data_IF_411608358749
#
_entry.id   IF_411608358749
#
_cell.length_a   1.000
_cell.length_b   1.000
_cell.length_c   1.000
_cell.angle_alpha   90.00
_cell.angle_beta   90.00
_cell.angle_gamma   90.00
#
_symmetry.space_group_name_H-M   'P 1'
#
loop_
_entity.id
_entity.type
_entity.pdbx_description
1 polymer ?
#
# COMPACT_ATOMS: atom_id res chain seq x y z
N UNK A 1 -115.98 42.78 -63.60
CA UNK A 1 -114.73 42.54 -63.48
C UNK A 1 -113.67 42.99 -62.48
N UNK A 2 -113.14 41.96 -61.47
CA UNK A 2 -112.69 42.31 -60.23
C UNK A 2 -111.63 43.16 -60.01
N UNK A 3 -111.64 44.44 -59.29
CA UNK A 3 -110.74 44.55 -58.33
C UNK A 3 -111.15 45.24 -56.83
N UNK A 4 -110.27 44.36 -56.39
CA UNK A 4 -110.86 45.18 -54.49
C UNK A 4 -109.43 45.42 -54.23
N UNK A 5 -109.22 46.76 -53.68
CA UNK A 5 -108.13 47.64 -52.72
C UNK A 5 -108.43 46.94 -51.40
N UNK A 6 -107.59 46.99 -50.65
CA UNK A 6 -108.09 47.34 -48.90
C UNK A 6 -106.58 47.46 -48.27
N UNK A 7 -106.70 48.32 -47.39
CA UNK A 7 -105.89 48.57 -46.57
C UNK A 7 -105.66 47.54 -45.53
N UNK A 8 -104.29 47.71 -44.84
CA UNK A 8 -104.36 46.68 -43.80
C UNK A 8 -102.88 47.23 -42.82
N UNK A 9 -102.67 48.28 -41.99
CA UNK A 9 -101.64 48.22 -41.17
C UNK A 9 -100.88 47.16 -40.51
N UNK A 10 -99.93 47.41 -39.53
CA UNK A 10 -99.35 46.96 -38.57
C UNK A 10 -98.01 47.66 -38.87
N UNK A 11 -97.94 48.47 -37.53
CA UNK A 11 -97.39 48.58 -36.09
C UNK A 11 -95.79 47.85 -35.68
N UNK A 12 -94.76 48.74 -35.97
CA UNK A 12 -93.35 48.48 -35.68
C UNK A 12 -93.01 48.92 -34.47
N UNK A 13 -92.97 47.55 -33.41
CA UNK A 13 -92.00 48.01 -31.81
C UNK A 13 -91.41 48.55 -31.76
N UNK A 14 -91.06 49.43 -31.48
CA UNK A 14 -89.36 49.79 -30.52
C UNK A 14 -88.90 49.26 -29.22
N UNK A 15 -88.05 49.08 -29.54
CA UNK A 15 -87.23 47.96 -28.02
C UNK A 15 -86.56 48.91 -26.44
N UNK A 16 -87.38 48.27 -25.69
CA UNK A 16 -86.95 49.12 -24.67
C UNK A 16 -86.58 48.23 -23.02
N UNK A 17 -85.71 48.23 -22.56
CA UNK A 17 -85.10 47.55 -21.16
C UNK A 17 -84.61 45.91 -20.99
N UNK A 18 -83.84 45.65 -20.10
CA UNK A 18 -83.40 44.89 -19.85
C UNK A 18 -82.24 44.61 -19.06
N UNK A 19 -81.51 46.25 -18.19
CA UNK A 19 -80.39 46.17 -17.55
C UNK A 19 -80.62 45.30 -16.37
N UNK A 20 -79.76 44.52 -16.04
CA UNK A 20 -79.32 43.19 -15.26
C UNK A 20 -78.06 43.34 -14.61
N UNK A 21 -78.44 43.74 -13.52
CA UNK A 21 -77.21 43.19 -12.22
C UNK A 21 -75.88 42.75 -12.57
N UNK A 22 -74.97 43.29 -12.04
CA UNK A 22 -73.59 42.73 -11.21
C UNK A 22 -73.50 41.12 -11.68
N UNK A 23 -72.52 40.72 -12.39
CA UNK A 23 -71.70 39.58 -12.16
C UNK A 23 -70.81 40.62 -11.28
N UNK A 24 -70.23 39.99 -9.99
CA UNK A 24 -69.25 39.96 -8.72
C UNK A 24 -68.57 39.07 -9.69
N UNK A 25 -67.34 39.97 -11.03
CA UNK A 25 -66.05 39.68 -11.00
C UNK A 25 -65.06 39.67 -9.53
N UNK A 26 -64.97 38.56 -9.32
CA UNK A 26 -63.92 38.55 -8.04
C UNK A 26 -62.67 39.39 -8.69
N UNK A 27 -62.58 40.83 -8.27
CA UNK A 27 -61.59 41.27 -8.25
C UNK A 27 -60.45 40.40 -7.78
N UNK A 28 -59.35 40.12 -8.60
CA UNK A 28 -58.31 39.23 -8.07
C UNK A 28 -57.27 40.39 -7.52
N UNK A 29 -57.13 40.52 -6.57
CA UNK A 29 -57.24 41.48 -5.45
C UNK A 29 -55.40 41.13 -5.92
N UNK A 30 -54.73 42.31 -6.69
CA UNK A 30 -53.21 41.56 -6.87
C UNK A 30 -52.42 41.87 -5.32
N UNK A 31 -52.20 40.83 -5.17
CA UNK A 31 -51.95 40.56 -3.56
C UNK A 31 -50.65 41.19 -3.88
N UNK A 32 -49.99 42.69 -3.08
CA UNK A 32 -48.91 43.12 -3.66
C UNK A 32 -47.94 42.13 -3.19
N UNK A 33 -47.14 41.66 -3.94
CA UNK A 33 -45.77 40.47 -3.73
C UNK A 33 -44.72 41.12 -2.95
N UNK A 34 -44.98 40.92 -1.35
CA UNK A 34 -44.54 41.14 0.24
C UNK A 34 -43.59 40.74 -0.44
N UNK A 35 -42.00 41.66 -0.96
CA UNK A 35 -40.49 41.38 -0.43
C UNK A 35 -40.16 40.84 0.90
N UNK A 36 -39.53 39.06 1.05
CA UNK A 36 -39.38 38.72 2.16
C UNK A 36 -37.66 39.34 2.39
N UNK A 37 -36.97 39.26 3.33
CA UNK A 37 -35.84 38.62 3.26
C UNK A 37 -35.22 37.51 3.99
N UNK A 38 -33.88 36.92 3.09
CA UNK A 38 -33.64 35.73 3.02
C UNK A 38 -32.29 35.86 3.73
N UNK A 39 -32.58 35.01 4.98
CA UNK A 39 -30.93 34.36 5.98
C UNK A 39 -30.55 33.05 5.65
N UNK A 40 -29.50 32.95 5.72
CA UNK A 40 -28.87 31.69 5.62
C UNK A 40 -29.39 31.01 7.51
N UNK A 41 -29.65 29.78 6.83
CA UNK A 41 -29.98 28.56 7.85
C UNK A 41 -28.94 27.66 8.38
N UNK A 42 -29.20 27.18 8.85
CA UNK A 42 -28.58 25.62 9.75
C UNK A 42 -28.58 24.23 8.89
N UNK A 43 -28.32 23.44 9.22
CA UNK A 43 -28.15 22.05 8.89
C UNK A 43 -30.05 21.30 9.51
N UNK A 44 -30.47 20.66 8.94
CA UNK A 44 -31.56 20.01 8.78
C UNK A 44 -31.50 18.74 8.59
N UNK A 45 -31.77 18.08 9.62
CA UNK A 45 -32.10 16.23 9.97
C UNK A 45 -30.83 16.24 9.93
N UNK A 46 -30.63 14.68 9.59
CA UNK A 46 -29.04 13.76 9.98
C UNK A 46 -27.65 13.87 8.67
N UNK A 47 -26.99 14.12 9.15
CA UNK A 47 -25.29 13.86 8.07
C UNK A 47 -26.05 12.51 7.21
N UNK A 48 -26.63 12.50 6.68
CA UNK A 48 -26.42 11.19 5.57
C UNK A 48 -24.81 10.96 5.29
N UNK A 49 -24.22 10.05 5.54
CA UNK A 49 -23.10 8.79 5.37
C UNK A 49 -23.16 7.96 4.15
N UNK A 50 -22.36 8.19 3.21
CA UNK A 50 -21.93 7.35 2.57
C UNK A 50 -20.59 6.79 2.06
N UNK A 51 -20.43 5.91 1.07
CA UNK A 51 -18.92 5.55 1.10
C UNK A 51 -18.05 6.53 0.14
N UNK A 52 -18.27 7.60 0.11
CA UNK A 52 -17.86 8.57 -0.66
C UNK A 52 -17.87 9.87 -0.07
N UNK A 53 -18.94 10.31 0.18
CA UNK A 53 -19.49 11.42 0.98
C UNK A 53 -19.88 11.64 1.78
N UNK A 54 -20.04 12.68 2.28
CA UNK A 54 -20.85 13.10 3.71
C UNK A 54 -22.44 14.26 2.70
N UNK A 55 -23.41 13.51 3.25
CA UNK A 55 -24.62 14.53 2.70
C UNK A 55 -25.11 15.24 3.56
N UNK A 56 -24.74 16.84 3.76
CA UNK A 56 -25.39 17.75 4.65
C UNK A 56 -26.42 18.27 4.03
N UNK A 57 -27.96 18.09 4.63
CA UNK A 57 -28.82 18.84 4.51
C UNK A 57 -28.68 20.25 5.19
N UNK A 58 -28.99 20.98 4.33
CA UNK A 58 -29.20 22.86 5.17
C UNK A 58 -30.46 23.42 4.57
N UNK A 59 -30.71 24.25 5.71
CA UNK A 59 -31.83 25.04 5.26
C UNK A 59 -31.69 26.70 5.13
N UNK A 60 -32.28 27.33 4.07
CA UNK A 60 -32.16 28.68 3.89
C UNK A 60 -33.71 29.07 4.60
N UNK A 61 -33.96 30.20 5.00
CA UNK A 61 -35.29 31.30 5.79
C UNK A 61 -35.57 31.99 5.31
N UNK A 62 -37.18 32.23 5.53
CA UNK A 62 -37.22 34.07 5.34
C UNK A 62 -37.85 34.31 6.74
N UNK A 63 -37.94 35.64 6.38
CA UNK A 63 -38.78 36.33 7.37
C UNK A 63 -40.08 36.50 7.46
N UNK A 64 -40.92 35.24 6.24
CA UNK A 64 -42.68 35.32 6.15
C UNK A 64 -42.59 34.50 4.71
N UNK A 65 -43.81 33.78 4.16
CA UNK A 65 -43.84 32.95 3.66
C UNK A 65 -43.78 33.99 1.79
N UNK A 66 -42.76 33.35 1.37
CA UNK A 66 -42.75 33.57 -0.46
C UNK A 66 -43.98 33.70 -0.95
N UNK A 67 -44.06 35.11 -1.87
CA UNK A 67 -45.29 35.45 -2.56
C UNK A 67 -44.97 34.75 -3.92
N UNK A 68 -43.97 34.37 -4.51
CA UNK A 68 -43.41 34.02 -5.57
C UNK A 68 -42.62 32.61 -5.67
N UNK A 69 -42.85 31.85 -6.26
CA UNK A 69 -41.51 30.67 -6.19
C UNK A 69 -40.56 31.83 -6.89
N UNK A 70 -39.34 31.69 -6.55
CA UNK A 70 -37.84 32.13 -6.62
C UNK A 70 -36.35 31.34 -6.20
N UNK A 71 -35.72 31.10 -6.77
CA UNK A 71 -34.08 30.86 -6.49
C UNK A 71 -32.77 31.56 -5.87
N UNK A 72 -32.63 31.38 -5.18
CA UNK A 72 -31.33 31.88 -4.92
C UNK A 72 -30.00 31.36 -4.86
N UNK A 73 -28.81 31.72 -5.37
CA UNK A 73 -27.43 31.06 -6.02
C UNK A 73 -27.20 31.05 -5.23
N UNK A 74 -26.31 29.93 -4.61
CA UNK A 74 -25.13 29.70 -3.56
C UNK A 74 -23.74 29.64 -4.10
N UNK A 75 -22.98 29.85 -3.38
CA UNK A 75 -21.32 29.61 -3.67
C UNK A 75 -20.73 28.99 -2.13
N UNK A 76 -19.56 28.07 -2.22
CA UNK A 76 -19.19 27.72 -1.13
C UNK A 76 -17.84 29.35 -0.78
N UNK A 77 -17.91 29.31 0.71
CA UNK A 77 -17.16 30.92 0.82
C UNK A 77 -16.27 30.30 2.18
N UNK A 78 -15.56 29.43 2.18
CA UNK A 78 -14.44 29.02 3.04
C UNK A 78 -13.71 29.94 3.41
N UNK A 79 -13.27 31.11 2.66
CA UNK A 79 -12.40 31.99 3.14
C UNK A 79 -13.23 32.67 4.31
N UNK A 80 -14.23 33.13 4.68
CA UNK A 80 -14.62 33.62 5.60
C UNK A 80 -14.53 32.90 6.81
N UNK A 81 -14.76 31.47 7.05
CA UNK A 81 -14.49 30.30 7.73
C UNK A 81 -13.47 30.62 8.70
N UNK A 82 -12.38 30.83 7.14
CA UNK A 82 -10.72 30.71 7.39
C UNK A 82 -9.92 32.09 8.19
N UNK A 83 -10.89 33.50 7.79
CA UNK A 83 -11.18 34.81 8.93
C UNK A 83 -11.07 34.76 10.10
N UNK A 84 -12.56 34.29 10.54
CA UNK A 84 -13.21 33.98 11.64
C UNK A 84 -12.13 32.68 12.72
N UNK A 85 -11.65 31.69 12.22
CA UNK A 85 -10.65 30.90 12.71
C UNK A 85 -9.57 31.90 13.10
N UNK A 86 -9.27 32.53 12.34
CA UNK A 86 -8.00 33.29 12.57
C UNK A 86 -8.42 34.36 13.63
N UNK A 87 -9.57 35.37 13.48
CA UNK A 87 -9.80 35.84 13.99
C UNK A 87 -10.46 35.50 15.61
N UNK A 88 -10.09 34.09 15.88
CA UNK A 88 -10.88 33.65 17.12
C UNK A 88 -12.39 33.42 17.27
N UNK A 89 -13.12 34.07 16.33
CA UNK A 89 -14.38 33.79 16.23
C UNK A 89 -14.95 32.46 16.38
N UNK A 90 -14.58 31.28 15.80
CA UNK A 90 -14.62 29.59 15.92
C UNK A 90 -13.18 29.39 16.54
N UNK A 91 -13.36 29.04 17.53
CA UNK A 91 -12.42 28.18 18.46
C UNK A 91 -12.59 26.59 18.34
N UNK A 92 -11.80 26.21 18.32
CA UNK A 92 -11.42 24.32 18.04
C UNK A 92 -12.49 23.70 16.87
N UNK A 93 -12.28 24.52 16.14
CA UNK A 93 -12.49 24.12 14.52
C UNK A 93 -11.64 24.20 13.43
N UNK A 94 -11.79 23.02 12.32
CA UNK A 94 -10.80 23.07 11.17
C UNK A 94 -11.60 23.92 10.07
N UNK A 95 -11.29 24.31 9.17
CA UNK A 95 -11.72 24.25 7.46
C UNK A 95 -11.33 23.27 6.88
N UNK A 96 -12.44 23.04 6.33
CA UNK A 96 -12.33 22.11 5.30
C UNK A 96 -11.48 22.68 3.85
N UNK A 97 -11.10 22.11 3.20
CA UNK A 97 -10.80 22.14 1.99
C UNK A 97 -11.63 22.44 1.20
N UNK A 98 -11.86 23.66 0.66
CA UNK A 98 -12.93 23.97 -0.60
C UNK A 98 -12.70 23.75 -1.52
N UNK A 99 -11.84 22.51 -2.43
CA UNK A 99 -12.22 22.00 -3.06
C UNK A 99 -12.93 20.24 -3.22
N UNK A 100 -13.14 20.24 -1.50
CA UNK A 100 -13.37 19.20 -0.93
C UNK A 100 -14.94 19.93 -1.06
N UNK A 101 -15.70 20.48 -1.51
CA UNK A 101 -17.10 21.01 -1.19
C UNK A 101 -17.79 21.12 -2.31
N UNK A 102 -18.93 20.97 -2.36
CA UNK A 102 -19.84 20.82 -3.53
C UNK A 102 -21.39 21.27 -2.47
N UNK A 103 -21.87 22.31 -3.09
CA UNK A 103 -22.77 22.97 -3.10
C UNK A 103 -24.35 23.18 -4.21
N UNK A 104 -24.94 22.79 -4.07
CA UNK A 104 -26.69 23.01 -4.83
C UNK A 104 -26.04 24.28 -5.53
N UNK A 105 -26.14 25.20 -7.01
CA UNK A 105 -26.21 25.97 -7.60
C UNK A 105 -27.10 26.61 -7.08
N UNK A 106 -28.34 26.77 -6.79
CA UNK A 106 -29.70 27.18 -6.25
C UNK A 106 -30.42 26.74 -4.58
N UNK A 107 -30.39 27.25 -3.92
CA UNK A 107 -31.83 26.96 -3.00
C UNK A 107 -33.37 27.42 -3.80
N UNK A 108 -33.96 26.36 -3.86
CA UNK A 108 -35.35 26.92 -4.79
C UNK A 108 -36.82 27.04 -3.45
N UNK A 109 -37.30 28.10 -3.95
CA UNK A 109 -38.32 28.60 -2.31
C UNK A 109 -39.62 28.40 -3.44
N UNK A 110 -40.26 27.38 -2.79
CA UNK A 110 -41.93 27.25 -3.55
C UNK A 110 -42.61 28.75 -2.86
N UNK A 111 -43.79 28.59 -4.04
CA UNK A 111 -45.07 29.56 -3.71
C UNK A 111 -45.57 29.16 -2.28
N UNK A 112 -45.71 30.54 -1.53
CA UNK A 112 -46.20 29.97 0.08
C UNK A 112 -45.25 29.54 1.16
N UNK A 113 -43.98 28.74 0.52
CA UNK A 113 -42.83 28.23 1.78
C UNK A 113 -42.06 29.32 2.53
N UNK A 114 -41.60 29.41 3.89
CA UNK A 114 -41.09 30.05 4.23
C UNK A 114 -39.09 29.79 4.79
N UNK A 115 -38.87 28.92 4.22
CA UNK A 115 -37.82 27.60 4.21
C UNK A 115 -37.42 27.09 2.62
N UNK A 116 -36.45 26.89 2.59
CA UNK A 116 -35.81 26.12 1.09
C UNK A 116 -34.95 25.39 1.45
N UNK A 117 -34.96 23.82 1.10
CA UNK A 117 -33.26 23.05 1.73
C UNK A 117 -32.58 22.70 0.30
N UNK A 118 -31.72 22.95 0.53
CA UNK A 118 -30.58 22.45 -0.62
C UNK A 118 -28.97 21.34 0.19
N UNK A 119 -28.19 20.50 -0.48
CA UNK A 119 -27.38 19.72 0.07
C UNK A 119 -26.06 20.65 0.05
N UNK A 120 -25.21 20.35 0.73
CA UNK A 120 -23.97 20.61 0.66
C UNK A 120 -23.21 18.99 1.10
N UNK A 121 -22.26 18.92 0.02
CA UNK A 121 -21.78 17.50 -0.64
C UNK A 121 -20.45 17.50 0.13
N UNK A 122 -19.57 16.10 1.21
CA UNK A 122 -18.32 16.74 1.06
C UNK A 122 -17.57 15.25 1.05
N UNK A 123 -16.80 15.34 0.03
CA UNK A 123 -15.69 14.21 0.48
C UNK A 123 -15.38 13.51 1.44
N UNK A 124 -15.57 12.26 1.56
CA UNK A 124 -15.60 11.22 2.73
C UNK A 124 -13.97 11.52 3.35
N UNK A 125 -13.55 11.23 2.45
CA UNK A 125 -11.54 11.18 2.42
C UNK A 125 -11.10 12.16 3.26
N UNK A 126 -11.61 13.41 2.61
CA UNK A 126 -11.21 15.20 3.65
C UNK A 126 -11.70 14.57 4.76
N UNK A 127 -13.18 14.08 5.33
CA UNK A 127 -13.68 14.43 6.37
C UNK A 127 -12.58 13.68 7.58
N UNK A 128 -12.72 12.33 7.12
CA UNK A 128 -11.43 11.50 7.89
C UNK A 128 -9.80 11.42 8.05
N UNK A 129 -9.73 12.55 7.23
CA UNK A 129 -8.47 13.54 7.61
C UNK A 129 -8.37 14.08 8.43
N UNK A 130 -9.70 14.50 9.50
CA UNK A 130 -9.51 15.35 10.34
C UNK A 130 -10.41 14.53 11.30
N UNK A 131 -10.42 13.39 11.40
CA UNK A 131 -11.27 12.39 12.23
C UNK A 131 -10.78 13.04 13.78
N UNK A 132 -12.12 13.18 14.57
CA UNK A 132 -11.52 13.55 16.08
C UNK A 132 -11.09 15.49 16.28
N UNK A 133 -12.20 16.05 14.96
CA UNK A 133 -11.93 17.47 14.90
C UNK A 133 -13.53 17.92 14.86
N UNK A 134 -14.11 19.09 14.82
CA UNK A 134 -14.60 19.81 14.49
C UNK A 134 -14.69 20.66 13.04
N UNK A 135 -15.40 19.90 12.32
CA UNK A 135 -15.30 20.83 10.83
C UNK A 135 -16.45 21.95 10.53
N UNK A 136 -15.55 23.05 10.03
CA UNK A 136 -16.51 23.78 9.43
C UNK A 136 -16.59 24.59 8.17
N UNK A 137 -17.57 24.58 7.41
CA UNK A 137 -18.00 24.91 5.77
C UNK A 137 -18.89 26.17 5.70
N UNK A 138 -18.22 27.05 4.93
CA UNK A 138 -18.61 28.43 5.23
C UNK A 138 -19.38 28.33 3.74
N UNK A 139 -20.94 28.81 3.16
CA UNK A 139 -21.80 29.20 2.06
C UNK A 139 -21.94 30.44 2.03
N UNK A 140 -22.49 30.89 1.18
CA UNK A 140 -23.23 32.88 0.87
C UNK A 140 -24.04 32.52 -0.25
N UNK A 141 -24.99 33.30 0.18
CA UNK A 141 -26.43 33.53 -0.55
C UNK A 141 -25.91 35.18 -1.41
N UNK A 142 -26.05 34.50 -3.16
CA UNK A 142 -25.15 35.95 -3.72
C UNK A 142 -26.51 36.78 -4.48
N UNK A 143 -27.30 36.60 -4.62
CA UNK A 143 -28.99 37.34 -5.16
C UNK A 143 -29.79 36.59 -4.24
N UNK A 144 -30.61 38.16 -3.65
CA UNK A 144 -32.12 37.49 -3.22
C UNK A 144 -33.26 36.94 -4.42
N UNK A 145 -33.13 37.72 -5.89
CA UNK A 145 -34.15 37.19 -6.34
C UNK A 145 -35.28 38.08 -6.68
N UNK A 146 -36.12 38.12 -7.25
CA UNK A 146 -37.72 38.60 -8.01
C UNK A 146 -37.87 39.75 -6.33
N UNK A 147 -37.10 41.23 -6.62
CA UNK A 147 -37.21 42.21 -5.25
C UNK A 147 -36.98 41.38 -3.87
N UNK A 148 -36.77 40.66 -3.34
CA UNK A 148 -36.14 39.94 -2.44
C UNK A 148 -34.85 40.84 -1.62
N UNK A 149 -34.88 40.85 -0.30
CA UNK A 149 -33.72 41.52 -0.04
C UNK A 149 -32.74 40.32 1.08
N UNK A 150 -31.48 40.23 0.91
CA UNK A 150 -30.51 39.23 1.69
C UNK A 150 -30.46 40.37 2.90
N UNK A 151 -30.34 39.17 4.02
CA UNK A 151 -30.21 39.48 5.68
C UNK A 151 -28.40 39.84 5.41
N UNK A 152 -27.83 41.46 5.07
CA UNK A 152 -26.46 41.63 5.00
C UNK A 152 -26.04 40.87 6.40
N UNK A 153 -26.45 41.09 7.89
CA UNK A 153 -25.74 40.30 8.85
C UNK A 153 -25.87 38.95 8.53
N UNK A 154 -27.15 38.21 7.85
CA UNK A 154 -26.88 36.75 7.65
C UNK A 154 -26.73 35.70 6.01
N UNK A 155 -26.12 36.94 5.60
CA UNK A 155 -25.82 36.33 4.20
C UNK A 155 -24.80 35.19 3.71
N UNK A 156 -24.01 34.26 4.92
CA UNK A 156 -23.18 33.60 5.05
C UNK A 156 -23.34 32.69 6.26
N UNK A 157 -23.74 31.47 5.67
CA UNK A 157 -23.94 30.32 7.14
C UNK A 157 -22.92 29.39 7.17
N UNK A 158 -22.69 29.45 8.47
CA UNK A 158 -21.13 28.49 8.81
C UNK A 158 -21.60 27.03 9.70
N UNK A 159 -21.83 26.11 8.50
CA UNK A 159 -22.20 24.59 9.42
C UNK A 159 -20.99 24.22 9.97
N UNK A 160 -21.27 23.89 11.62
CA UNK A 160 -19.96 23.47 12.20
C UNK A 160 -20.50 21.83 12.46
N UNK A 161 -19.52 21.03 12.55
CA UNK A 161 -20.19 19.33 12.95
C UNK A 161 -19.01 18.81 13.41
N UNK A 162 -18.99 17.81 14.65
CA UNK A 162 -17.96 17.26 14.88
C UNK A 162 -17.77 16.01 14.05
N UNK A 163 -16.14 15.33 13.97
CA UNK A 163 -16.14 14.42 12.98
C UNK A 163 -16.81 12.96 13.71
N UNK A 164 -16.73 13.57 14.80
CA UNK A 164 -17.04 11.87 15.52
C UNK A 164 -18.46 11.58 15.89
N UNK A 165 -19.65 12.47 15.85
CA UNK A 165 -21.27 11.98 14.92
C UNK A 165 -21.36 11.93 14.03
N UNK A 166 -20.29 11.52 13.14
CA UNK A 166 -20.67 11.07 11.84
C UNK A 166 -19.71 9.80 11.22
N UNK A 167 -18.72 9.50 12.12
CA UNK A 167 -17.41 8.58 11.90
C UNK A 167 -17.05 7.75 12.92
N UNK A 168 -17.46 6.66 12.93
CA UNK A 168 -16.80 5.74 13.90
C UNK A 168 -14.76 5.82 14.13
N UNK A 169 -14.27 5.18 14.54
CA UNK A 169 -12.82 4.54 14.19
C UNK A 169 -12.98 3.61 13.19
N UNK A 170 -13.81 2.55 13.01
CA UNK A 170 -13.97 1.52 12.50
C UNK A 170 -13.92 2.09 10.68
N UNK A 171 -14.84 3.31 10.92
CA UNK A 171 -15.23 4.23 9.19
C UNK A 171 -13.68 4.81 8.93
N UNK A 172 -12.72 4.92 9.76
CA UNK A 172 -11.56 5.64 9.35
C UNK A 172 -10.75 4.40 8.29
N UNK A 173 -10.23 4.96 7.12
CA UNK A 173 -9.15 4.43 6.13
C UNK A 173 -7.96 4.78 6.89
N UNK A 174 -7.27 3.62 7.86
CA UNK A 174 -5.98 3.92 7.82
C UNK A 174 -4.65 3.51 7.01
N UNK A 175 -4.12 3.98 6.80
CA UNK A 175 -2.56 3.80 5.85
C UNK A 175 -1.24 3.53 7.12
N UNK A 176 -1.05 2.23 6.95
CA UNK A 176 -0.19 1.39 8.12
C UNK A 176 0.85 0.91 7.14
N UNK A 177 2.03 0.11 8.11
CA UNK A 177 2.84 -1.07 7.66
C UNK A 177 1.62 -1.96 7.91
N UNK A 178 1.82 -2.99 6.50
CA UNK A 178 1.62 -4.33 7.06
C UNK A 178 2.47 -5.38 8.44
N UNK A 179 3.48 -5.04 8.85
CA UNK A 179 4.27 -5.19 10.18
C UNK A 179 4.00 -4.20 11.00
N UNK A 180 3.44 -3.03 11.31
CA UNK A 180 2.94 -2.13 12.09
C UNK A 180 3.50 -2.27 13.75
N UNK A 181 4.56 -1.52 13.55
CA UNK A 181 6.12 -1.60 14.44
C UNK A 181 6.14 -2.41 14.99
N UNK A 182 6.23 -3.44 14.47
CA UNK A 182 7.23 -5.02 14.55
C UNK A 182 8.29 -4.11 14.06
N UNK A 183 9.68 -5.33 14.46
CA UNK A 183 11.01 -5.34 13.99
C UNK A 183 10.76 -6.77 13.14
N UNK A 184 11.41 -6.45 11.94
CA UNK A 184 12.11 -7.34 11.18
C UNK A 184 13.14 -8.18 10.94
N UNK A 185 13.30 -9.37 11.36
CA UNK A 185 14.69 -9.50 11.33
C UNK A 185 15.01 -10.31 9.78
N UNK A 186 15.92 -9.75 9.83
CA UNK A 186 16.48 -10.36 8.16
C UNK A 186 18.32 -11.08 8.55
N UNK A 187 17.54 -12.26 8.18
CA UNK A 187 18.79 -13.54 8.71
C UNK A 187 18.17 -14.52 8.38
N UNK A 188 19.17 -15.64 7.78
CA UNK A 188 18.84 -17.28 7.23
C UNK A 188 17.91 -17.01 6.49
N UNK A 189 18.02 -16.17 5.18
CA UNK A 189 17.36 -16.20 4.01
C UNK A 189 15.98 -16.00 4.57
N UNK A 190 15.07 -15.45 6.21
CA UNK A 190 14.38 -14.46 6.15
C UNK A 190 14.30 -13.45 5.69
N UNK A 191 12.93 -12.91 5.41
CA UNK A 191 12.48 -11.44 5.07
C UNK A 191 13.95 -10.77 4.46
N UNK A 192 13.97 -11.23 3.27
CA UNK A 192 15.18 -10.84 2.88
C UNK A 192 15.35 -11.75 0.99
N UNK A 193 15.63 -10.76 0.11
CA UNK A 193 16.26 -11.68 -0.86
C UNK A 193 17.59 -11.17 -1.29
N UNK A 194 18.36 -12.09 -2.04
CA UNK A 194 19.89 -11.76 -1.98
C UNK A 194 20.49 -11.53 -3.49
N UNK A 195 21.02 -10.42 -4.11
CA UNK A 195 21.53 -10.53 -5.19
C UNK A 195 22.96 -10.40 -5.36
N UNK A 196 24.07 -9.95 -6.74
CA UNK A 196 25.39 -9.90 -6.71
C UNK A 196 25.58 -8.35 -5.90
N UNK A 197 24.89 -7.33 -5.99
CA UNK A 197 25.22 -6.00 -5.03
C UNK A 197 25.03 -6.10 -3.97
N UNK A 198 23.90 -6.72 -3.17
CA UNK A 198 23.39 -6.49 -2.12
C UNK A 198 22.55 -7.60 -1.54
N UNK A 199 21.79 -7.16 -0.97
CA UNK A 199 20.13 -7.69 -0.35
C UNK A 199 19.12 -6.92 -0.17
N UNK A 200 17.92 -7.40 -0.70
CA UNK A 200 16.56 -6.72 -0.67
C UNK A 200 15.96 -7.15 0.48
N UNK A 201 14.88 -6.12 1.20
CA UNK A 201 14.20 -6.26 2.09
C UNK A 201 12.78 -6.00 1.78
N UNK A 202 11.89 -6.59 1.52
CA UNK A 202 10.34 -6.32 1.21
C UNK A 202 9.65 -5.67 2.38
N UNK A 203 9.18 -4.49 2.22
CA UNK A 203 8.31 -4.04 3.08
C UNK A 203 7.04 -3.69 2.24
N UNK A 204 5.82 -3.46 3.00
CA UNK A 204 4.31 -3.48 2.52
C UNK A 204 3.55 -2.83 3.05
N UNK A 205 3.18 -1.29 2.66
CA UNK A 205 2.17 -0.81 3.04
C UNK A 205 0.70 -0.97 2.80
N UNK A 206 -0.23 -0.85 3.59
CA UNK A 206 -1.51 -1.19 3.35
C UNK A 206 -2.31 0.54 3.65
N UNK A 207 -3.77 -0.14 3.12
CA UNK A 207 -4.51 0.91 2.93
C UNK A 207 -6.15 -0.22 3.96
N UNK A 208 -6.26 0.10 4.71
CA UNK A 208 -7.52 -0.59 5.71
C UNK A 208 -8.59 -0.03 5.11
N UNK A 209 -8.79 0.07 3.70
CA UNK A 209 -10.21 0.30 2.51
C UNK A 209 -10.62 -0.40 1.60
N UNK A 210 -11.74 0.01 0.96
CA UNK A 210 -11.98 -0.33 -0.25
C UNK A 210 -10.72 0.69 -1.64
N UNK A 211 -10.04 0.13 -2.24
CA UNK A 211 -9.28 0.76 -2.98
C UNK A 211 -9.97 2.06 -3.79
N UNK A 212 -9.15 3.22 -4.23
CA UNK A 212 -9.67 4.18 -4.32
C UNK A 212 -9.17 4.83 -5.24
N UNK A 213 -9.10 6.66 -5.15
CA UNK A 213 -8.09 7.55 -5.88
C UNK A 213 -6.98 7.01 -5.81
N UNK A 214 -5.67 7.29 -6.52
CA UNK A 214 -4.37 7.22 -6.29
C UNK A 214 -3.91 8.47 -5.17
N UNK A 215 -2.99 7.84 -4.55
CA UNK A 215 -2.07 8.68 -3.62
C UNK A 215 -0.83 8.54 -3.59
N UNK A 216 -0.35 8.95 -2.68
CA UNK A 216 1.41 8.68 -2.25
C UNK A 216 1.39 9.50 -0.47
N UNK A 217 2.55 8.59 0.00
CA UNK A 217 2.98 8.55 1.30
C UNK A 217 4.50 8.81 1.13
N UNK A 218 4.94 9.46 2.07
CA UNK A 218 5.87 9.70 1.96
C UNK A 218 7.03 8.56 2.80
N UNK A 219 8.23 8.48 3.13
CA UNK A 219 8.68 7.15 3.81
C UNK A 219 10.15 7.83 4.12
N UNK A 220 10.25 8.18 5.56
CA UNK A 220 11.44 8.72 6.30
C UNK A 220 11.77 7.13 6.61
N UNK A 221 13.01 8.03 7.17
CA UNK A 221 13.92 7.05 8.41
C UNK A 221 14.60 8.09 9.82
N UNK A 222 14.93 7.50 10.39
CA UNK A 222 14.94 8.22 11.56
C UNK A 222 16.40 7.19 12.34
N UNK A 223 17.56 7.77 12.59
CA UNK A 223 18.49 7.04 13.96
C UNK A 223 18.87 7.32 15.13
N UNK A 224 18.20 8.24 15.33
CA UNK A 224 17.78 8.38 16.91
C UNK A 224 16.50 7.65 17.66
N UNK A 225 15.95 7.05 16.56
CA UNK A 225 14.69 6.29 17.17
C UNK A 225 15.60 4.62 17.18
N UNK A 226 16.55 4.74 16.88
CA UNK A 226 17.04 3.25 16.84
C UNK A 226 18.11 3.42 17.52
N UNK A 227 18.83 4.64 18.22
CA UNK A 227 19.33 5.19 19.68
C UNK A 227 18.75 4.86 20.55
N UNK A 228 17.34 4.58 20.70
CA UNK A 228 16.68 5.14 22.16
C UNK A 228 15.90 3.08 21.72
N UNK A 229 16.31 2.80 20.95
CA UNK A 229 15.23 1.23 21.12
C UNK A 229 16.21 0.25 21.73
N UNK A 230 17.59 0.85 21.52
CA UNK A 230 19.07 0.08 21.85
C UNK A 230 19.02 0.27 23.47
N UNK A 231 18.92 1.65 23.98
CA UNK A 231 18.94 1.96 25.71
C UNK A 231 17.45 1.30 25.84
N UNK A 232 16.46 1.40 25.83
CA UNK A 232 14.70 0.90 25.82
C UNK A 232 15.07 -0.97 26.32
N UNK A 233 16.54 -1.00 25.44
CA UNK A 233 16.44 -2.79 25.58
C UNK A 233 15.56 -3.59 24.51
N UNK A 234 15.16 -2.88 23.57
CA UNK A 234 13.74 -3.13 22.54
C UNK A 234 15.38 -4.07 21.00
N UNK A 235 16.40 -3.05 21.16
CA UNK A 235 17.32 -3.87 19.68
C UNK A 235 18.58 -4.23 20.71
N UNK A 236 19.35 -5.27 20.27
CA UNK A 236 20.40 -5.65 20.89
C UNK A 236 21.28 -4.54 21.12
N UNK A 237 22.63 -4.51 22.30
CA UNK A 237 23.62 -3.91 22.15
C UNK A 237 24.61 -3.37 21.29
N UNK A 238 24.84 -4.64 20.53
CA UNK A 238 25.69 -4.44 19.26
C UNK A 238 24.89 -3.89 17.86
N UNK A 239 24.06 -3.81 17.83
CA UNK A 239 23.32 -2.92 16.90
C UNK A 239 23.38 -1.42 16.31
N UNK A 240 23.86 -1.43 15.08
CA UNK A 240 24.51 -0.11 14.78
C UNK A 240 22.73 0.55 13.55
N UNK A 241 23.16 1.71 13.81
CA UNK A 241 22.13 2.60 12.84
C UNK A 241 22.59 2.22 11.41
N UNK A 242 21.99 1.94 10.50
CA UNK A 242 22.01 2.03 9.22
C UNK A 242 22.28 3.99 9.23
N UNK A 243 23.11 4.47 8.48
CA UNK A 243 23.37 5.37 7.59
C UNK A 243 22.73 6.17 6.21
N UNK A 244 22.14 7.13 5.56
CA UNK A 244 21.79 7.31 5.15
C UNK A 244 22.34 6.77 3.39
N UNK A 245 23.52 6.96 3.46
CA UNK A 245 24.71 6.51 2.49
C UNK A 245 24.86 4.67 2.19
N UNK A 246 24.18 3.99 3.59
CA UNK A 246 24.30 2.57 3.64
C UNK A 246 23.40 1.43 2.92
N UNK A 247 22.44 2.42 2.53
CA UNK A 247 20.89 1.87 2.06
C UNK A 247 20.48 2.39 0.91
N UNK A 248 19.40 2.02 -0.03
CA UNK A 248 18.60 2.84 -0.74
C UNK A 248 17.10 2.21 -0.74
N UNK A 249 16.18 3.42 -0.19
CA UNK A 249 14.57 2.91 -0.36
C UNK A 249 13.91 4.42 -1.24
N UNK A 250 12.73 3.69 -1.33
CA UNK A 250 12.10 4.85 -2.31
C UNK A 250 11.63 5.74 -1.29
N UNK A 251 12.08 7.14 -0.98
CA UNK A 251 11.45 8.13 -0.35
C UNK A 251 10.11 8.41 -0.51
N UNK A 252 8.65 8.09 -1.67
CA UNK A 252 7.93 8.31 -1.71
C UNK A 252 6.87 7.45 -1.99
N UNK A 253 6.22 6.41 -1.67
CA UNK A 253 5.40 5.38 -2.20
C UNK A 253 3.85 5.41 -2.54
N UNK A 254 4.07 5.32 -4.21
CA UNK A 254 3.15 5.63 -4.97
C UNK A 254 1.88 4.68 -4.56
N UNK A 255 0.62 5.10 -4.42
CA UNK A 255 -0.41 4.19 -4.16
C UNK A 255 -1.59 4.11 -5.49
N UNK A 256 -1.41 3.10 -6.19
CA UNK A 256 -2.26 3.26 -7.61
C UNK A 256 -3.56 3.12 -7.13
N UNK A 257 -4.15 3.66 -8.93
CA UNK A 257 -5.85 3.78 -8.35
C UNK A 257 -6.65 1.96 -7.83
N UNK A 258 -7.19 1.95 -7.47
CA UNK A 258 -8.06 0.89 -6.83
C UNK A 258 -6.93 -0.22 -6.65
N UNK A 259 -6.11 0.05 -5.37
CA UNK A 259 -4.99 -0.64 -5.55
C UNK A 259 -4.81 -0.25 -3.50
N UNK A 260 -5.12 -1.48 -2.52
CA UNK A 260 -5.41 -1.68 -1.21
C UNK A 260 -3.79 -1.76 -0.42
N UNK A 261 -2.77 -2.46 -1.12
CA UNK A 261 -1.25 -2.59 -0.78
C UNK A 261 -0.33 -2.48 -1.99
N UNK A 262 0.61 -2.03 -1.18
CA UNK A 262 1.81 -1.84 -2.12
C UNK A 262 2.68 -2.06 -1.76
N UNK A 263 4.11 -2.99 -2.61
CA UNK A 263 4.90 -3.40 -2.21
C UNK A 263 6.13 -2.23 -2.33
N UNK A 264 6.96 -2.32 -2.05
CA UNK A 264 8.62 -1.56 -1.96
C UNK A 264 9.11 -2.30 -1.13
N UNK A 265 10.99 -1.77 -1.40
CA UNK A 265 11.71 -2.35 -0.72
C UNK A 265 12.85 -1.71 -0.06
N UNK A 266 13.91 -2.21 0.61
CA UNK A 266 14.85 -1.26 1.33
C UNK A 266 15.68 -2.09 0.50
N UNK A 267 17.31 -1.71 -0.33
CA UNK A 267 18.30 -2.38 -0.56
C UNK A 267 19.65 -1.92 -0.01
N UNK A 268 20.60 -2.55 0.66
CA UNK A 268 21.87 -2.75 1.43
C UNK A 268 22.45 -3.65 0.73
N UNK A 269 23.51 -2.67 0.28
CA UNK A 269 24.68 -3.12 -1.26
C UNK A 269 25.47 -4.28 0.48
N UNK A 270 26.55 -5.46 0.01
CA UNK A 270 27.14 -5.92 0.52
C UNK A 270 28.62 -5.67 1.04
N UNK A 271 29.07 -4.62 0.73
CA UNK A 271 30.27 -3.62 1.38
C UNK A 271 29.74 -3.63 2.52
N UNK A 272 28.56 -3.11 2.79
CA UNK A 272 28.13 -2.47 3.89
C UNK A 272 27.72 -3.75 4.97
N UNK A 273 27.23 -4.56 4.88
CA UNK A 273 27.03 -5.72 5.19
C UNK A 273 28.62 -6.82 6.20
N UNK A 274 29.38 -6.28 4.77
CA UNK A 274 30.72 -7.06 5.24
C UNK A 274 31.65 -6.26 6.15
N UNK A 275 31.43 -5.11 6.37
CA UNK A 275 32.15 -3.95 6.96
C UNK A 275 31.61 -4.29 8.77
N UNK A 276 30.60 -4.73 8.70
CA UNK A 276 29.80 -4.83 10.03
C UNK A 276 29.85 -6.52 10.26
N UNK A 277 30.48 -7.21 9.73
CA UNK A 277 30.03 -9.06 10.14
C UNK A 277 30.24 -9.00 12.13
N UNK A 278 29.36 -9.87 12.71
CA UNK A 278 29.15 -10.08 14.09
C UNK A 278 28.38 -9.23 14.88
N UNK A 279 28.18 -7.53 13.73
CA UNK A 279 26.81 -6.45 14.35
C UNK A 279 25.54 -6.95 13.57
N UNK A 280 24.54 -6.62 14.73
CA UNK A 280 23.57 -5.98 14.23
C UNK A 280 23.57 -4.85 13.35
N UNK A 281 22.16 -4.98 12.22
CA UNK A 281 22.37 -3.49 11.10
C UNK A 281 20.69 -3.31 11.04
N UNK A 282 20.53 -1.82 12.00
CA UNK A 282 19.37 -1.21 11.83
C UNK A 282 18.71 -0.27 10.74
N UNK A 283 17.24 -0.66 10.76
CA UNK A 283 16.84 1.05 9.81
C UNK A 283 15.66 1.22 10.57
N UNK A 284 15.19 2.02 11.12
CA UNK A 284 13.61 2.50 11.06
C UNK A 284 13.02 3.27 10.07
N UNK A 285 11.95 2.80 10.24
CA UNK A 285 11.08 3.43 8.53
C UNK A 285 9.58 4.04 9.06
N UNK A 286 9.39 4.87 8.83
CA UNK A 286 7.63 5.73 9.47
C UNK A 286 7.59 6.35 7.84
N UNK A 287 5.77 6.25 7.97
CA UNK A 287 5.20 6.59 6.96
C UNK A 287 4.80 8.00 7.15
N UNK A 288 4.75 9.02 6.36
CA UNK A 288 4.32 10.73 6.88
C UNK A 288 3.81 11.12 5.63
N UNK A 289 3.01 12.59 5.41
CA UNK A 289 2.24 13.46 4.83
C UNK A 289 1.86 12.56 4.00
N UNK A 290 1.20 11.89 4.07
CA UNK A 290 -0.06 11.01 2.72
C UNK A 290 -0.99 12.07 1.86
N UNK A 291 -0.96 11.90 1.10
CA UNK A 291 -1.39 12.89 0.35
C UNK A 291 -3.27 12.87 -0.07
N UNK A 292 -3.76 11.50 0.35
CA UNK A 292 -5.04 11.33 0.90
C UNK A 292 -5.30 10.38 2.16
N UNK A 293 -6.05 9.73 2.89
CA UNK A 293 -6.07 9.29 3.91
C UNK A 293 -5.36 9.53 5.25
N UNK A 294 -5.54 8.63 6.37
CA UNK A 294 -5.24 8.78 7.66
C UNK A 294 -3.54 7.85 7.82
N UNK A 295 -2.79 8.42 8.60
CA UNK A 295 -1.52 7.21 9.23
C UNK A 295 -2.56 6.53 10.22
N UNK A 296 -2.41 5.33 10.26
CA UNK A 296 -2.48 4.76 11.53
C UNK A 296 -1.05 4.87 12.58
N UNK A 297 -1.36 5.99 13.86
CA UNK A 297 0.14 6.41 14.24
C UNK A 297 0.55 5.52 15.17
N UNK A 298 -0.38 4.10 15.28
CA UNK A 298 0.18 3.00 15.99
C UNK A 298 1.39 2.08 15.22
N UNK A 299 1.37 2.12 13.47
CA UNK A 299 1.60 0.55 13.20
C UNK A 299 2.06 1.77 11.81
N UNK A 300 1.98 3.01 11.42
CA UNK A 300 2.67 3.76 10.34
C UNK A 300 4.24 3.82 10.64
N UNK A 301 5.22 2.75 11.18
CA UNK A 301 5.99 2.96 11.77
C UNK A 301 6.71 0.79 11.50
N UNK A 302 7.94 0.80 10.74
CA UNK A 302 8.63 -0.42 11.14
C UNK A 302 9.83 -0.45 11.29
N UNK A 303 10.66 -1.60 11.87
CA UNK A 303 11.87 -1.50 11.83
C UNK A 303 12.81 -2.69 11.70
N UNK A 304 13.80 -2.63 10.34
CA UNK A 304 14.40 -3.54 9.86
C UNK A 304 15.52 -4.26 11.13
N UNK A 305 15.54 -5.32 11.47
CA UNK A 305 17.17 -5.54 12.22
C UNK A 305 18.02 -6.59 11.48
N UNK A 306 19.17 -6.48 10.50
CA UNK A 306 19.81 -6.98 9.53
C UNK A 306 21.24 -7.89 10.83
N UNK A 307 20.87 -9.26 10.63
CA UNK A 307 21.85 -9.95 11.45
C UNK A 307 22.85 -10.27 10.51
N UNK A 308 24.22 -9.20 10.48
CA UNK A 308 25.13 -8.98 9.48
C UNK A 308 26.03 -10.45 9.19
N UNK A 309 25.88 -10.93 10.31
CA UNK A 309 27.14 -12.39 10.62
C UNK A 309 25.61 -13.69 9.71
N UNK A 310 24.48 -13.29 9.97
CA UNK A 310 23.29 -14.36 9.57
C UNK A 310 22.85 -13.90 8.12
N UNK A 311 23.64 -13.20 7.66
CA UNK A 311 22.88 -13.11 6.43
C UNK A 311 23.54 -13.13 5.02
N UNK A 312 24.89 -13.87 5.45
CA UNK A 312 26.10 -14.03 4.29
C UNK A 312 26.35 -15.29 4.23
N UNK A 313 26.23 -16.03 2.78
CA UNK A 313 27.07 -17.31 2.52
C UNK A 313 28.47 -17.30 2.23
N UNK A 314 29.01 -18.00 3.05
CA UNK A 314 30.42 -18.41 2.68
C UNK A 314 30.69 -19.69 2.31
N UNK A 315 31.44 -19.53 0.96
CA UNK A 315 32.05 -20.69 0.83
C UNK A 315 33.52 -21.11 1.36
N UNK A 316 33.68 -22.14 2.03
CA UNK A 316 34.19 -22.83 3.64
C UNK A 316 34.67 -24.37 2.42
N UNK A 317 34.55 -24.40 1.28
CA UNK A 317 35.43 -25.62 0.95
C UNK A 317 36.54 -25.29 1.02
N UNK A 318 37.40 -24.30 0.89
CA UNK A 318 39.12 -24.15 0.91
C UNK A 318 39.57 -24.29 2.19
N UNK A 319 38.53 -24.51 3.43
CA UNK A 319 38.44 -24.74 4.90
C UNK A 319 38.89 -26.31 5.14
N UNK A 320 37.98 -26.95 4.12
CA UNK A 320 37.89 -28.45 4.63
C UNK A 320 39.36 -29.23 3.61
N UNK A 321 39.90 -30.40 4.71
CA UNK A 321 40.89 -31.13 3.81
C UNK A 321 39.92 -32.36 3.01
N UNK A 322 39.81 -31.94 1.91
CA UNK A 322 39.30 -33.10 0.78
C UNK A 322 39.95 -34.21 0.40
N UNK A 323 38.93 -35.29 0.52
CA UNK A 323 39.77 -36.78 0.02
C UNK A 323 38.24 -37.72 -0.64
N UNK A 324 38.83 -38.51 -1.24
CA UNK A 324 38.40 -39.82 -2.00
C UNK A 324 38.38 -40.90 -1.52
N UNK A 325 37.24 -41.93 -1.51
CA UNK A 325 37.90 -43.42 -1.48
C UNK A 325 38.53 -43.98 -2.50
N UNK A 326 38.37 -43.51 -4.12
CA UNK A 326 39.22 -44.37 -4.86
C UNK A 326 38.96 -43.09 -5.86
N UNK A 327 40.65 -42.40 -6.05
CA UNK A 327 41.22 -41.39 -7.40
C UNK A 327 40.97 -42.44 -8.48
N UNK A 328 41.69 -41.15 -9.66
CA UNK A 328 42.36 -41.72 -10.81
C UNK A 328 43.36 -42.12 -10.46
N UNK A 329 43.76 -43.10 -11.97
CA UNK A 329 44.90 -43.64 -11.76
C UNK A 329 46.09 -43.12 -11.49
N UNK A 330 45.95 -41.97 -12.22
CA UNK A 330 47.40 -40.75 -12.31
C UNK A 330 47.78 -40.05 -10.66
N UNK A 331 46.65 -40.03 -9.49
CA UNK A 331 46.79 -39.86 -8.60
C UNK A 331 46.03 -38.93 -8.39
N UNK A 332 45.29 -38.07 -6.64
CA UNK A 332 44.92 -37.05 -6.81
C UNK A 332 45.29 -35.51 -7.42
N UNK A 333 47.10 -35.42 -8.20
CA UNK A 333 47.33 -34.45 -8.09
C UNK A 333 47.59 -34.77 -10.03
N UNK A 334 47.12 -35.83 -10.55
CA UNK A 334 47.16 -35.76 -12.06
C UNK A 334 46.52 -34.63 -12.40
N UNK A 335 46.23 -35.01 -13.71
CA UNK A 335 45.65 -34.15 -14.53
C UNK A 335 43.78 -34.39 -14.63
N UNK A 336 43.34 -35.47 -14.53
CA UNK A 336 42.18 -35.53 -14.14
C UNK A 336 41.91 -36.43 -12.66
N UNK A 337 42.79 -36.13 -11.49
CA UNK A 337 42.75 -36.40 -10.50
C UNK A 337 41.49 -35.65 -9.30
N UNK A 338 41.56 -36.62 -8.10
CA UNK A 338 40.32 -35.99 -7.52
C UNK A 338 40.05 -34.26 -6.88
N UNK A 339 41.32 -33.99 -6.81
CA UNK A 339 41.70 -32.71 -6.42
C UNK A 339 40.95 -31.19 -7.69
N UNK A 340 40.84 -31.67 -8.14
CA UNK A 340 40.40 -31.03 -9.71
C UNK A 340 38.73 -30.52 -8.50
N UNK A 341 38.06 -31.17 -8.06
CA UNK A 341 36.63 -31.45 -7.19
C UNK A 341 36.91 -29.71 -6.42
N UNK A 342 37.78 -29.37 -6.16
CA UNK A 342 37.95 -28.13 -5.29
C UNK A 342 39.13 -27.23 -5.63
N UNK A 343 39.68 -27.39 -6.36
CA UNK A 343 40.78 -26.34 -7.27
C UNK A 343 40.29 -25.49 -7.58
N UNK A 344 38.84 -25.13 -7.56
CA UNK A 344 38.49 -23.22 -8.06
C UNK A 344 38.34 -23.61 -9.73
N UNK A 345 39.26 -24.77 -10.33
CA UNK A 345 38.77 -24.44 -11.41
C UNK A 345 38.12 -25.51 -12.37
N UNK A 346 36.96 -24.63 -12.74
CA UNK A 346 36.16 -25.17 -13.59
C UNK A 346 36.23 -25.65 -15.12
N UNK A 347 37.02 -25.28 -15.47
CA UNK A 347 37.22 -26.14 -16.86
C UNK A 347 38.32 -27.22 -16.63
N UNK A 348 38.87 -27.51 -15.71
CA UNK A 348 39.05 -29.26 -14.73
C UNK A 348 38.48 -29.79 -14.48
N UNK A 349 38.51 -31.60 -14.69
CA UNK A 349 37.56 -31.89 -13.87
C UNK A 349 38.43 -33.10 -13.37
N UNK A 350 37.83 -34.20 -12.37
CA UNK A 350 37.76 -35.15 -11.90
C UNK A 350 37.44 -36.17 -12.89
N UNK A 351 38.20 -37.47 -13.25
CA UNK A 351 37.66 -38.37 -13.64
C UNK A 351 38.22 -39.82 -13.00
N UNK A 352 36.78 -40.23 -12.88
CA UNK A 352 37.09 -41.19 -12.19
C UNK A 352 36.73 -43.04 -13.03
N UNK A 353 37.15 -43.81 -13.21
CA UNK A 353 37.18 -44.85 -13.86
C UNK A 353 36.54 -45.88 -13.14
N UNK A 354 35.75 -47.33 -14.08
CA UNK A 354 35.23 -48.38 -13.44
C UNK A 354 34.08 -47.64 -12.29
N UNK A 355 33.20 -46.60 -12.71
CA UNK A 355 32.04 -46.48 -11.34
C UNK A 355 30.96 -47.03 -11.16
N UNK A 356 30.91 -47.21 -10.04
CA UNK A 356 29.66 -48.52 -9.83
C UNK A 356 28.84 -48.14 -9.03
N UNK A 357 28.68 -46.91 -8.53
CA UNK A 357 27.75 -46.31 -7.47
C UNK A 357 28.53 -46.18 -6.25
N UNK A 358 29.80 -45.94 -6.02
CA UNK A 358 30.48 -46.12 -4.91
C UNK A 358 31.38 -44.86 -4.75
N UNK A 359 31.50 -43.89 -5.47
CA UNK A 359 32.42 -42.94 -4.99
C UNK A 359 31.47 -42.16 -3.60
N UNK A 360 32.85 -41.82 -3.16
CA UNK A 360 32.69 -41.23 -1.40
C UNK A 360 33.47 -40.01 -1.91
N UNK A 361 33.17 -38.86 -1.48
CA UNK A 361 34.37 -37.50 -1.37
C UNK A 361 33.60 -37.14 -0.11
N UNK A 362 34.72 -37.03 0.63
CA UNK A 362 34.42 -36.57 1.83
C UNK A 362 35.47 -35.27 2.16
N UNK A 363 35.16 -34.16 2.95
CA UNK A 363 35.47 -32.91 3.30
C UNK A 363 35.45 -32.70 4.74
N UNK A 364 36.49 -32.85 5.53
CA UNK A 364 36.96 -32.86 7.15
C UNK A 364 37.35 -31.01 7.62
N UNK A 365 36.68 -30.66 8.05
CA UNK A 365 36.27 -29.06 9.05
C UNK A 365 37.26 -29.68 10.52
N UNK A 366 38.17 -28.57 10.78
CA UNK A 366 38.57 -28.00 12.18
C UNK A 366 37.47 -27.78 12.85
N UNK A 367 36.45 -26.85 12.41
CA UNK A 367 35.82 -26.50 13.13
C UNK A 367 34.38 -26.99 12.50
N UNK A 368 32.65 -27.17 13.55
CA UNK A 368 31.60 -27.32 12.66
C UNK A 368 31.36 -26.34 11.83
N UNK A 369 30.80 -26.47 10.32
CA UNK A 369 30.17 -25.83 9.59
C UNK A 369 29.02 -26.19 9.13
N UNK A 370 28.25 -25.02 9.27
CA UNK A 370 26.86 -25.25 8.93
C UNK A 370 26.04 -25.47 7.71
N UNK A 371 26.23 -26.67 6.92
CA UNK A 371 26.34 -26.58 5.28
C UNK A 371 24.87 -26.31 4.87
N UNK A 372 24.81 -25.12 4.27
CA UNK A 372 23.04 -24.64 4.36
C UNK A 372 22.94 -25.04 2.24
N UNK A 373 23.66 -25.42 1.69
CA UNK A 373 24.10 -24.90 0.57
C UNK A 373 25.55 -26.11 -0.04
N UNK A 374 25.24 -26.60 -1.34
CA UNK A 374 26.26 -27.11 -1.89
C UNK A 374 25.99 -26.70 -3.47
N UNK A 375 27.12 -26.75 -4.20
CA UNK A 375 27.21 -26.67 -5.94
C UNK A 375 28.49 -27.53 -6.48
N UNK A 376 27.51 -27.71 -7.87
CA UNK A 376 28.47 -28.84 -8.45
C UNK A 376 28.89 -28.16 -10.07
N UNK A 377 29.99 -28.18 -10.62
CA UNK A 377 30.21 -28.04 -11.92
C UNK A 377 30.23 -29.33 -12.75
N UNK A 378 29.16 -29.33 -14.03
CA UNK A 378 29.52 -30.50 -14.55
C UNK A 378 30.90 -30.21 -15.25
N UNK A 379 30.99 -31.41 -15.88
CA UNK A 379 32.07 -31.91 -16.44
C UNK A 379 32.18 -31.41 -18.06
N UNK A 380 34.02 -31.22 -18.74
CA UNK A 380 33.95 -30.71 -20.08
C UNK A 380 33.57 -31.18 -21.29
N UNK A 381 33.24 -32.85 -20.97
CA UNK A 381 33.52 -33.67 -21.87
C UNK A 381 32.17 -34.38 -22.00
N UNK A 382 32.00 -35.79 -21.74
CA UNK A 382 30.83 -36.19 -21.66
C UNK A 382 29.66 -35.89 -20.80
N UNK A 383 28.64 -35.83 -20.76
CA UNK A 383 27.30 -35.69 -20.29
C UNK A 383 26.91 -37.02 -19.52
N UNK A 384 27.10 -38.03 -19.97
CA UNK A 384 26.76 -39.08 -19.62
C UNK A 384 27.19 -39.50 -18.45
N UNK A 385 28.99 -38.71 -18.02
CA UNK A 385 29.40 -38.98 -16.83
C UNK A 385 29.26 -38.41 -15.64
N UNK A 386 28.24 -37.58 -15.95
CA UNK A 386 27.28 -36.40 -14.90
C UNK A 386 26.72 -37.43 -13.78
N UNK A 387 27.31 -36.48 -12.85
CA UNK A 387 26.44 -37.27 -11.49
C UNK A 387 24.92 -36.90 -11.41
N UNK A 388 23.93 -38.34 -11.45
CA UNK A 388 22.50 -38.20 -11.72
C UNK A 388 22.36 -38.61 -10.07
N UNK A 389 22.15 -39.08 -9.30
CA UNK A 389 22.28 -39.42 -8.18
C UNK A 389 23.24 -39.09 -7.17
N UNK A 390 23.24 -39.18 -6.24
CA UNK A 390 23.62 -38.48 -4.64
C UNK A 390 23.13 -38.69 -3.02
N UNK A 391 23.87 -39.11 -2.37
CA UNK A 391 23.42 -38.57 -0.94
C UNK A 391 24.47 -37.42 -0.58
N UNK A 392 24.15 -36.19 -0.07
CA UNK A 392 24.76 -35.40 0.72
C UNK A 392 24.65 -35.96 2.61
N UNK A 393 25.89 -36.79 3.05
CA UNK A 393 25.99 -37.18 4.29
C UNK A 393 26.55 -36.15 5.40
N UNK A 394 26.07 -35.94 6.77
CA UNK A 394 27.35 -35.66 7.20
C UNK A 394 27.69 -36.05 8.85
N UNK A 395 28.12 -35.50 9.44
CA UNK A 395 28.96 -37.04 10.60
C UNK A 395 29.55 -35.57 11.68
N UNK A 396 29.63 -36.01 12.85
CA UNK A 396 30.69 -35.10 13.85
C UNK A 396 32.18 -36.33 14.45
N UNK A 397 32.14 -37.12 14.18
CA UNK A 397 32.62 -38.53 14.26
C UNK A 397 33.19 -39.49 13.66
N UNK A 398 32.54 -39.10 11.82
CA UNK A 398 33.18 -39.60 10.85
C UNK A 398 33.23 -40.89 10.72
N UNK A 399 32.22 -41.77 11.96
CA UNK A 399 31.84 -43.10 11.70
C UNK A 399 30.30 -43.20 11.68
N UNK A 400 29.34 -42.15 12.34
CA UNK A 400 27.85 -42.12 12.60
C UNK A 400 27.47 -41.13 11.41
N UNK A 401 26.90 -41.60 10.16
CA UNK A 401 26.43 -40.92 9.34
C UNK A 401 24.87 -40.53 9.20
N UNK A 402 24.41 -38.92 9.40
CA UNK A 402 23.17 -38.76 8.59
C UNK A 402 23.17 -38.40 7.48
N UNK A 403 22.04 -38.76 6.45
CA UNK A 403 21.59 -38.05 5.49
C UNK A 403 21.45 -36.87 5.79
N UNK A 404 21.69 -35.77 4.83
CA UNK A 404 21.08 -34.52 5.27
C UNK A 404 20.77 -33.64 3.95
N UNK A 405 20.88 -34.27 2.61
CA UNK A 405 19.85 -34.41 1.38
C UNK A 405 20.41 -35.35 0.26
N UNK A 406 19.33 -35.67 -0.36
CA UNK A 406 19.26 -36.98 -1.41
C UNK A 406 18.78 -36.14 -2.55
N UNK A 407 19.81 -36.56 -3.59
CA UNK A 407 18.98 -36.22 -5.14
C UNK A 407 19.15 -37.72 -5.77
N UNK A 408 18.37 -37.36 -7.35
CA UNK A 408 18.16 -38.63 -8.01
C UNK A 408 17.42 -37.90 -9.23
N UNK A 409 17.79 -38.16 -10.30
CA UNK A 409 17.55 -37.96 -11.79
C UNK A 409 17.99 -36.49 -12.30
N UNK A 410 18.64 -36.12 -11.57
CA UNK A 410 19.55 -34.65 -11.43
C UNK A 410 20.61 -34.69 -12.91
N UNK A 411 20.16 -33.77 -14.53
CA UNK A 411 20.71 -33.48 -15.22
C UNK A 411 21.46 -32.07 -15.69
N UNK A 412 22.51 -31.85 -15.88
CA UNK A 412 23.25 -30.70 -16.30
C UNK A 412 23.00 -30.13 -18.11
N UNK A 413 22.03 -29.17 -18.06
CA UNK A 413 21.73 -28.64 -19.43
C UNK A 413 23.34 -28.57 -20.45
N UNK A 414 23.85 -28.18 -20.06
CA UNK A 414 25.15 -27.69 -20.66
C UNK A 414 26.31 -28.37 -19.76
N UNK A 415 27.81 -27.93 -20.66
CA UNK A 415 29.25 -28.14 -20.09
C UNK A 415 29.62 -27.06 -19.39
N UNK A 416 30.25 -27.20 -18.63
CA UNK A 416 30.45 -26.37 -17.03
C UNK A 416 29.32 -25.38 -16.53
N UNK A 417 28.57 -26.23 -16.89
CA UNK A 417 27.26 -25.86 -16.07
C UNK A 417 27.05 -25.87 -14.54
N UNK A 418 27.06 -24.91 -13.94
CA UNK A 418 27.16 -24.22 -11.79
C UNK A 418 25.51 -24.87 -11.81
N UNK A 419 25.26 -25.91 -10.92
CA UNK A 419 24.30 -26.21 -10.08
C UNK A 419 24.19 -25.98 -8.45
N UNK A 420 23.20 -25.44 -8.51
CA UNK A 420 23.16 -25.24 -6.47
C UNK A 420 22.09 -26.22 -6.43
N UNK A 421 22.24 -27.05 -5.02
CA UNK A 421 21.28 -27.49 -3.74
C UNK A 421 21.35 -26.87 -2.62
N UNK A 422 20.17 -26.67 -2.30
CA UNK A 422 20.08 -26.26 -1.08
C UNK A 422 20.18 -27.15 0.07
N UNK A 423 20.13 -27.30 1.63
CA UNK A 423 20.12 -28.37 2.32
C UNK A 423 19.03 -27.93 3.19
N UNK A 424 17.79 -28.50 3.37
CA UNK A 424 16.93 -28.18 4.44
C UNK A 424 17.30 -28.45 5.68
N UNK A 425 16.68 -27.85 6.79
CA UNK A 425 17.20 -27.67 8.39
C UNK A 425 18.78 -27.95 8.29
N UNK A 426 19.34 -27.24 8.28
CA UNK A 426 21.17 -27.35 7.75
C UNK A 426 21.19 -27.27 9.95
N UNK A 427 22.08 -28.08 10.14
CA UNK A 427 23.05 -28.36 11.38
C UNK A 427 24.82 -28.39 10.91
N UNK A 428 25.27 -27.70 12.20
CA UNK A 428 26.69 -27.72 12.04
C UNK A 428 27.39 -29.34 12.45
N UNK A 429 28.70 -29.52 11.26
CA UNK A 429 29.10 -30.76 11.43
C UNK A 429 30.77 -30.46 11.20
N UNK A 430 31.47 -31.43 11.56
CA UNK A 430 32.86 -31.29 11.58
C UNK A 430 32.81 -32.43 9.98
N UNK A 431 32.38 -33.18 10.02
CA UNK A 431 32.29 -33.85 8.84
C UNK A 431 31.53 -33.79 7.77
N UNK A 432 31.95 -34.18 6.50
CA UNK A 432 30.86 -34.09 5.00
C UNK A 432 31.22 -35.02 4.13
N UNK A 433 30.24 -36.03 3.90
CA UNK A 433 30.28 -36.91 2.94
C UNK A 433 29.38 -37.01 1.38
N UNK A 434 30.19 -36.79 0.39
CA UNK A 434 28.92 -36.27 -0.90
C UNK A 434 29.19 -38.34 -1.49
N UNK A 435 27.80 -39.00 -1.55
CA UNK A 435 28.52 -40.05 -1.86
C UNK A 435 27.44 -40.43 -2.80
N UNK A 436 28.39 -40.21 -4.37
CA UNK A 436 27.67 -40.25 -6.01
C UNK A 436 27.04 -41.85 -6.35
N UNK A 437 25.91 -41.85 -6.17
CA UNK A 437 25.06 -43.44 -6.12
C UNK A 437 24.79 -43.16 -7.81
N UNK A 438 24.48 -42.74 -8.94
CA UNK A 438 24.85 -42.78 -9.84
C UNK A 438 25.27 -41.64 -11.06
N UNK A 439 25.14 -41.59 -12.50
CA UNK A 439 25.73 -41.24 -13.19
C UNK A 439 24.87 -41.01 -14.32
N UNK A 440 24.58 -39.75 -15.39
CA UNK A 440 23.63 -39.85 -16.34
C UNK A 440 23.60 -41.11 -17.27
N UNK A 441 24.76 -41.93 -17.52
CA UNK A 441 24.27 -42.88 -18.67
C UNK A 441 25.14 -43.90 -17.87
N UNK A 442 25.32 -45.20 -18.60
CA UNK A 442 25.68 -46.60 -18.25
C UNK A 442 26.99 -46.63 -18.87
N UNK A 443 28.08 -46.18 -18.94
CA UNK A 443 29.32 -45.82 -19.08
C UNK A 443 30.21 -46.34 -18.37
N UNK A 444 30.55 -46.28 -17.10
CA UNK A 444 30.76 -46.79 -15.85
C UNK A 444 32.39 -45.85 -15.73
N UNK A 445 31.87 -44.64 -16.09
CA UNK A 445 33.10 -43.40 -16.04
C UNK A 445 32.54 -42.44 -15.32
N UNK A 446 32.94 -41.86 -14.51
CA UNK A 446 32.29 -40.67 -14.18
C UNK A 446 32.94 -38.76 -13.95
N UNK A 447 32.49 -38.08 -13.75
CA UNK A 447 33.19 -37.21 -14.19
C UNK A 447 32.37 -35.81 -13.52
N UNK A 448 33.26 -35.14 -13.06
CA UNK A 448 32.78 -33.51 -12.31
C UNK A 448 34.00 -32.80 -12.56
N UNK A 449 33.90 -31.26 -11.97
CA UNK A 449 34.59 -30.09 -12.59
C UNK A 449 34.38 -29.56 -11.29
N UNK A 450 33.50 -29.20 -10.27
CA UNK A 450 33.55 -28.89 -9.11
C UNK A 450 32.53 -29.02 -8.11
N UNK A 451 33.35 -29.05 -6.82
CA UNK A 451 32.25 -29.37 -5.93
C UNK A 451 32.47 -28.06 -4.92
N UNK A 452 31.66 -27.49 -4.53
CA UNK A 452 31.70 -26.16 -3.54
C UNK A 452 30.55 -26.56 -2.23
N UNK A 453 31.23 -26.19 -1.30
CA UNK A 453 30.52 -25.95 0.11
C UNK A 453 30.43 -24.94 0.85
N UNK A 454 29.04 -24.56 1.02
CA UNK A 454 28.43 -23.11 1.19
C UNK A 454 27.66 -23.33 2.63
N UNK A 455 28.43 -22.62 3.29
CA UNK A 455 28.09 -22.20 4.83
C UNK A 455 26.85 -21.35 4.93
N UNK A 456 25.77 -21.72 5.21
CA UNK A 456 24.89 -20.57 5.58
C UNK A 456 25.24 -20.79 7.05
N UNK A 457 24.78 -19.41 8.01
CA UNK A 457 24.26 -18.89 9.25
C UNK A 457 23.95 -19.52 10.24
#
# INVERSE_FOLDING_TARGET
MKRIVNFGGILVLLLSFGACSDADLEEFDHQENKAVEISAGATTGTILKTNESLIIPVSIVLNGAAGKAFEVPLSVNQDTVVKLIEAGELADVTALSAASIMIDNVAKFKFGSEAAQFNIVVARTEVEQHFGKKLAIGYSLQNAGKENLINNQQNTGIIIFDTREVLTAEDIHYISFRTGGAVIEARNRQNYESSSGGMTIPLMANLASFPGNPFTVDVLTDTDTIAKMIMDGILPANTIALQEDDFTINPRVNFPSNTSEVRFEVSVPWHVINDNIGKKLALFIRLENPTLHVLDTERNFTTILIDSENVIEVDVTDMGEFSVNRDNNSGPDGNEGSKKLVDGNFSSKFLQSNFVGDLQCIMVFDEPQKIGAYTFTSGNDDNRRDPNGWHLEASNDGVNWTTIDTRSGEVFASRLMTRRFDVEFAAAYTHYRLNITSIVGGVALFQMSEWRMIRIP
#
